data_IF_199068606036
#
_entry.id   IF_199068606036
#
_cell.length_a   1.000
_cell.length_b   1.000
_cell.length_c   1.000
_cell.angle_alpha   90.00
_cell.angle_beta   90.00
_cell.angle_gamma   90.00
#
_symmetry.space_group_name_H-M   'P 1'
#
loop_
_entity.id
_entity.type
_entity.pdbx_description
1 polymer ?
#
# COMPACT_ATOMS: atom_id res chain seq x y z
N UNK A 1 47.10 -13.16 43.11
CA UNK A 1 46.04 -13.20 41.94
C UNK A 1 45.60 -11.57 41.34
N UNK A 2 46.49 -10.92 40.37
CA UNK A 2 46.24 -9.31 40.39
C UNK A 2 47.21 -9.08 39.33
N UNK A 3 47.48 -10.00 38.37
CA UNK A 3 48.27 -10.43 37.27
C UNK A 3 48.12 -10.71 36.05
N UNK A 4 46.53 -11.19 35.45
CA UNK A 4 46.02 -11.55 34.35
C UNK A 4 44.99 -10.80 33.63
N UNK A 5 44.90 -9.45 34.29
CA UNK A 5 43.65 -8.44 33.95
C UNK A 5 44.54 -7.35 32.94
N UNK A 6 45.78 -7.18 33.12
CA UNK A 6 46.28 -6.26 31.69
C UNK A 6 46.30 -6.61 30.41
N UNK A 7 46.12 -7.46 29.99
CA UNK A 7 46.74 -7.98 28.53
C UNK A 7 45.36 -7.26 27.87
N UNK A 8 44.37 -7.82 28.11
CA UNK A 8 42.97 -7.74 27.40
C UNK A 8 42.40 -6.52 26.95
N UNK A 9 42.93 -5.26 27.63
CA UNK A 9 42.26 -3.96 27.01
C UNK A 9 43.45 -2.71 26.31
N UNK A 10 43.95 -3.63 25.14
CA UNK A 10 44.95 -2.92 24.40
C UNK A 10 44.68 -3.15 23.03
N UNK A 11 43.36 -4.04 22.70
CA UNK A 11 43.23 -4.46 20.75
C UNK A 11 42.19 -3.28 20.14
N UNK A 12 41.38 -2.59 21.06
CA UNK A 12 40.54 -1.94 20.22
C UNK A 12 40.17 -0.90 20.22
N UNK A 13 41.31 -0.10 19.74
CA UNK A 13 41.29 1.27 19.64
C UNK A 13 42.70 1.30 18.09
N UNK A 14 42.47 0.73 17.99
CA UNK A 14 42.76 1.45 15.98
C UNK A 14 41.54 0.62 14.85
N UNK A 15 41.07 1.35 14.95
CA UNK A 15 40.16 1.75 13.26
C UNK A 15 38.96 2.63 12.99
N UNK A 16 39.77 3.84 13.62
CA UNK A 16 39.03 5.30 13.48
C UNK A 16 39.72 6.12 12.59
N UNK A 17 39.56 6.79 11.15
CA UNK A 17 40.53 7.46 10.47
C UNK A 17 41.00 6.65 9.00
N UNK A 18 39.83 6.45 8.09
CA UNK A 18 40.55 6.70 6.81
C UNK A 18 38.93 7.63 6.43
N UNK A 19 39.03 8.60 5.90
CA UNK A 19 38.04 9.49 6.18
C UNK A 19 38.47 10.18 4.52
N UNK A 20 37.62 10.23 3.96
CA UNK A 20 37.67 11.15 2.27
C UNK A 20 37.61 10.66 1.09
N UNK A 21 36.54 10.71 0.68
CA UNK A 21 36.17 11.16 -0.94
C UNK A 21 35.84 10.15 -2.15
N UNK A 22 35.07 9.40 -2.43
CA UNK A 22 34.18 10.23 -4.03
C UNK A 22 33.03 9.57 -4.11
N UNK A 23 32.36 10.58 -4.37
CA UNK A 23 30.85 10.98 -4.47
C UNK A 23 31.02 11.12 -6.17
N UNK A 24 30.12 10.29 -6.21
CA UNK A 24 29.25 10.28 -7.88
C UNK A 24 28.21 8.83 -7.87
N UNK A 25 26.98 10.03 -7.55
CA UNK A 25 26.24 10.43 -8.51
C UNK A 25 25.85 8.76 -8.72
N UNK A 26 24.05 9.30 -8.52
CA UNK A 26 22.89 8.47 -9.21
C UNK A 26 23.04 7.46 -10.24
N UNK A 27 22.46 6.12 -9.79
CA UNK A 27 21.76 5.45 -11.10
C UNK A 27 20.54 6.45 -12.06
N UNK A 28 21.20 7.04 -13.30
CA UNK A 28 20.58 7.70 -13.99
C UNK A 28 19.70 6.37 -14.77
N UNK A 29 18.18 6.49 -14.70
CA UNK A 29 17.03 5.83 -15.58
C UNK A 29 17.81 6.39 -17.57
N UNK A 30 18.49 5.70 -18.14
CA UNK A 30 18.49 6.11 -19.13
C UNK A 30 17.90 4.98 -20.02
N UNK A 31 17.47 5.51 -21.11
CA UNK A 31 16.21 4.76 -22.19
C UNK A 31 17.42 4.47 -23.12
N UNK A 32 15.74 3.46 -24.06
CA UNK A 32 16.77 3.10 -25.47
C UNK A 32 16.86 2.02 -26.13
N UNK A 33 15.84 0.65 -26.39
CA UNK A 33 16.37 0.29 -27.72
C UNK A 33 14.75 0.13 -28.04
N UNK A 34 14.40 0.82 -29.38
CA UNK A 34 12.89 0.65 -30.01
C UNK A 34 13.22 -0.41 -30.78
N UNK A 35 12.26 -1.65 -31.09
CA UNK A 35 12.11 -2.46 -32.68
C UNK A 35 10.61 -2.51 -32.61
N UNK A 36 10.48 -1.90 -33.84
CA UNK A 36 8.87 -2.24 -34.24
C UNK A 36 8.96 -3.38 -35.07
N UNK A 37 8.08 -3.76 -36.20
CA UNK A 37 7.21 -4.74 -35.87
C UNK A 37 7.26 -5.79 -36.79
N UNK A 38 7.43 -7.29 -36.48
CA UNK A 38 6.39 -8.26 -37.69
C UNK A 38 5.07 -8.32 -37.74
N UNK A 39 4.53 -7.91 -38.76
CA UNK A 39 3.44 -8.54 -39.28
C UNK A 39 3.29 -10.02 -39.10
N UNK A 40 2.45 -10.49 -39.62
CA UNK A 40 2.19 -12.24 -40.17
C UNK A 40 0.51 -12.02 -39.73
N UNK A 41 -1.10 -11.72 -40.42
CA UNK A 41 -2.39 -12.03 -40.15
C UNK A 41 -2.45 -13.81 -40.51
N UNK A 42 -3.39 -14.37 -39.85
CA UNK A 42 -3.73 -15.65 -40.43
C UNK A 42 -5.30 -15.90 -39.84
N UNK A 43 -6.19 -15.51 -41.10
CA UNK A 43 -7.66 -15.83 -40.28
C UNK A 43 -7.97 -17.15 -40.32
N UNK A 44 -9.27 -17.25 -39.51
CA UNK A 44 -10.12 -18.15 -40.01
C UNK A 44 -11.80 -18.52 -39.28
N UNK A 45 -12.88 -17.89 -39.60
CA UNK A 45 -14.05 -18.60 -39.67
C UNK A 45 -14.48 -20.19 -39.13
N UNK A 46 -15.29 -20.05 -37.70
CA UNK A 46 -16.37 -20.75 -38.15
C UNK A 46 -17.56 -20.93 -37.02
N UNK A 47 -18.93 -20.33 -37.26
CA UNK A 47 -20.09 -20.58 -36.61
C UNK A 47 -20.36 -21.75 -36.70
N UNK A 48 -21.51 -21.98 -35.24
CA UNK A 48 -22.85 -22.95 -35.43
C UNK A 48 -23.13 -23.00 -33.85
N UNK A 49 -24.31 -22.78 -32.84
CA UNK A 49 -25.21 -23.00 -33.18
C UNK A 49 -25.87 -24.05 -32.23
N UNK A 50 -26.70 -23.84 -31.45
CA UNK A 50 -27.47 -24.64 -30.60
C UNK A 50 -27.14 -25.54 -29.68
N UNK A 51 -27.49 -25.80 -28.18
CA UNK A 51 -28.81 -25.77 -28.04
C UNK A 51 -28.64 -25.81 -26.23
N UNK A 52 -29.86 -25.72 -25.60
CA UNK A 52 -29.81 -25.38 -24.08
C UNK A 52 -30.49 -26.31 -23.39
N UNK A 53 -30.20 -26.47 -22.08
CA UNK A 53 -30.36 -27.58 -21.24
C UNK A 53 -30.22 -26.77 -19.89
N UNK A 54 -31.43 -26.33 -19.06
CA UNK A 54 -31.90 -25.75 -17.97
C UNK A 54 -31.67 -27.27 -16.73
N UNK A 55 -30.94 -27.24 -15.79
CA UNK A 55 -30.87 -27.37 -14.55
C UNK A 55 -30.81 -26.82 -13.51
N UNK A 56 -31.65 -27.07 -12.65
CA UNK A 56 -32.01 -26.15 -11.16
C UNK A 56 -31.09 -27.04 -10.07
N UNK A 57 -30.43 -25.62 -9.23
CA UNK A 57 -30.15 -26.07 -7.94
C UNK A 57 -29.61 -24.99 -7.19
N UNK A 58 -30.41 -23.84 -6.40
CA UNK A 58 -29.85 -24.12 -4.90
C UNK A 58 -29.13 -22.73 -4.57
N UNK A 59 -29.87 -22.08 -3.93
CA UNK A 59 -28.93 -21.39 -2.75
C UNK A 59 -27.75 -20.70 -3.10
N UNK A 60 -26.85 -20.21 -3.60
CA UNK A 60 -25.65 -19.30 -3.47
C UNK A 60 -26.59 -18.04 -3.67
N UNK A 61 -26.21 -17.23 -2.02
CA UNK A 61 -26.53 -15.67 -1.96
C UNK A 61 -25.38 -15.22 -2.89
N UNK A 62 -25.88 -14.89 -3.59
CA UNK A 62 -24.64 -14.27 -4.89
C UNK A 62 -24.56 -12.63 -4.12
N UNK A 63 -23.91 -12.17 -3.46
CA UNK A 63 -23.91 -10.50 -3.33
C UNK A 63 -23.51 -9.56 -4.74
N UNK A 64 -24.83 -9.30 -5.54
CA UNK A 64 -24.84 -8.64 -6.54
C UNK A 64 -23.73 -7.80 -6.37
N UNK A 65 -22.97 -7.32 -7.18
CA UNK A 65 -22.07 -6.47 -7.25
C UNK A 65 -22.52 -5.33 -7.48
N UNK A 66 -22.61 -3.91 -6.63
CA UNK A 66 -23.34 -3.06 -6.30
C UNK A 66 -23.29 -2.43 -7.77
N UNK A 67 -24.32 -2.21 -8.13
CA UNK A 67 -25.07 -1.53 -9.88
C UNK A 67 -23.53 -0.58 -9.89
N UNK A 68 -23.14 -0.91 -11.15
CA UNK A 68 -22.47 0.35 -12.36
C UNK A 68 -22.06 1.41 -11.07
N UNK A 69 -20.88 1.40 -10.04
CA UNK A 69 -20.30 2.36 -10.00
C UNK A 69 -19.58 3.03 -10.89
N UNK A 70 -19.23 4.71 -11.22
CA UNK A 70 -18.42 4.68 -11.84
C UNK A 70 -17.14 4.70 -12.10
N UNK A 71 -16.36 4.04 -10.88
CA UNK A 71 -15.34 3.37 -10.71
C UNK A 71 -15.21 1.80 -11.55
N UNK A 72 -16.07 1.15 -11.60
CA UNK A 72 -16.47 0.22 -12.53
C UNK A 72 -15.86 -0.25 -14.09
N UNK A 73 -15.89 1.45 -14.45
CA UNK A 73 -15.11 1.63 -15.99
C UNK A 73 -13.70 1.58 -15.57
N UNK A 74 -13.23 2.00 -14.89
CA UNK A 74 -11.52 2.03 -14.58
C UNK A 74 -11.27 0.77 -13.80
N UNK A 75 -11.83 0.21 -13.40
CA UNK A 75 -10.99 -0.88 -12.42
C UNK A 75 -11.94 -2.02 -12.36
N UNK A 76 -11.54 -3.35 -12.25
CA UNK A 76 -12.28 -4.64 -12.27
C UNK A 76 -11.73 -5.45 -11.52
N UNK A 77 -12.14 -6.01 -10.38
CA UNK A 77 -11.89 -6.74 -9.81
C UNK A 77 -11.38 -8.45 -10.46
N UNK A 78 -10.20 -8.73 -10.68
CA UNK A 78 -9.66 -10.14 -11.20
C UNK A 78 -9.64 -11.29 -10.18
N UNK A 79 -10.28 -11.08 -9.29
CA UNK A 79 -10.39 -12.43 -8.16
C UNK A 79 -10.90 -13.63 -9.09
N UNK A 80 -11.33 -13.92 -9.93
CA UNK A 80 -11.71 -15.23 -11.17
C UNK A 80 -10.53 -15.90 -11.15
N UNK A 81 -9.72 -14.99 -11.79
CA UNK A 81 -8.13 -15.21 -12.35
C UNK A 81 -7.66 -15.87 -11.15
N UNK A 82 -7.42 -15.47 -10.14
CA UNK A 82 -7.15 -16.12 -8.98
C UNK A 82 -7.41 -17.18 -8.14
N UNK A 83 -8.45 -16.90 -8.53
CA UNK A 83 -9.63 -18.03 -7.15
C UNK A 83 -8.67 -19.41 -6.94
N UNK A 84 -7.96 -20.04 -8.05
CA UNK A 84 -6.99 -21.13 -7.44
C UNK A 84 -5.95 -20.79 -6.01
N UNK A 85 -5.63 -19.80 -5.98
CA UNK A 85 -4.62 -19.14 -4.81
C UNK A 85 -5.28 -19.06 -3.47
N UNK A 86 -7.00 -19.11 -3.47
CA UNK A 86 -7.82 -19.15 -2.24
C UNK A 86 -7.75 -20.55 -1.28
N UNK A 87 -7.75 -19.61 -0.17
CA UNK A 87 -7.78 -20.89 1.11
C UNK A 87 -8.39 -20.56 1.95
N UNK A 88 -9.22 -21.82 3.07
CA UNK A 88 -10.20 -21.82 4.01
C UNK A 88 -10.38 -20.10 4.76
N UNK A 89 -9.33 -19.51 4.79
CA UNK A 89 -8.95 -18.46 5.39
C UNK A 89 -9.06 -17.04 4.58
N UNK A 90 -8.74 -17.26 3.62
CA UNK A 90 -8.05 -15.82 2.81
C UNK A 90 -8.91 -16.20 1.07
N UNK A 91 -8.80 -14.50 0.80
CA UNK A 91 -9.18 -14.61 -0.19
C UNK A 91 -8.81 -13.70 -1.16
N UNK A 92 -8.41 -13.56 -2.09
CA UNK A 92 -7.89 -12.79 -3.17
C UNK A 92 -7.90 -12.09 -4.29
N UNK A 93 -8.58 -10.67 -3.68
CA UNK A 93 -8.91 -9.72 -4.23
C UNK A 93 -7.50 -9.24 -5.59
N UNK A 94 -7.53 -8.99 -6.56
CA UNK A 94 -6.67 -8.03 -7.40
C UNK A 94 -7.50 -7.58 -8.66
N UNK A 95 -6.85 -6.28 -8.21
CA UNK A 95 -7.75 -4.88 -9.04
C UNK A 95 -6.80 -4.75 -10.32
N UNK A 96 -7.58 -4.69 -11.63
CA UNK A 96 -7.24 -4.50 -12.81
C UNK A 96 -7.68 -3.32 -13.58
N UNK A 97 -6.77 -2.26 -13.85
CA UNK A 97 -6.51 -1.19 -14.24
C UNK A 97 -7.18 -0.86 -15.62
N UNK A 98 -8.39 -0.33 -16.27
CA UNK A 98 -8.95 -0.82 -17.35
C UNK A 98 -8.90 0.46 -18.37
N UNK A 99 -7.60 1.39 -17.85
CA UNK A 99 -7.37 2.69 -18.46
C UNK A 99 -5.82 2.23 -19.50
N UNK A 100 -6.46 2.60 -20.82
CA UNK A 100 -5.32 2.26 -21.81
C UNK A 100 -4.14 3.49 -21.74
N UNK A 101 -2.99 3.14 -20.74
CA UNK A 101 -2.25 4.04 -20.83
C UNK A 101 -0.44 3.08 -20.15
N UNK A 102 0.56 3.48 -20.68
CA UNK A 102 1.33 2.57 -20.34
C UNK A 102 1.51 2.56 -18.40
N UNK A 103 1.29 3.81 -17.75
CA UNK A 103 1.33 3.66 -16.42
C UNK A 103 0.17 2.66 -15.83
N UNK A 104 -0.79 2.56 -16.30
CA UNK A 104 -1.68 1.78 -15.83
C UNK A 104 -1.41 0.08 -16.13
N UNK A 105 -1.03 0.32 -17.49
CA UNK A 105 -0.56 -1.56 -17.80
C UNK A 105 0.86 -1.89 -17.02
N UNK A 106 2.07 -0.64 -16.67
CA UNK A 106 2.71 -0.98 -15.78
C UNK A 106 2.36 -1.03 -14.11
N UNK A 107 0.95 -0.86 -13.78
CA UNK A 107 0.61 -1.51 -12.40
C UNK A 107 0.19 -2.58 -12.49
N UNK A 108 -1.03 -2.99 -13.45
CA UNK A 108 -1.46 -4.23 -13.73
C UNK A 108 -0.24 -5.31 -13.77
N UNK A 109 1.02 -4.85 -14.52
CA UNK A 109 2.12 -6.21 -14.57
C UNK A 109 2.37 -6.45 -13.60
N UNK A 110 2.65 -5.19 -12.34
CA UNK A 110 3.41 -5.00 -11.17
C UNK A 110 2.12 -5.97 -9.91
N UNK A 111 0.84 -6.21 -10.40
CA UNK A 111 0.44 -7.07 -9.71
C UNK A 111 0.23 -8.30 -10.17
N UNK A 112 0.43 -8.35 -11.21
CA UNK A 112 0.50 -9.62 -12.08
C UNK A 112 1.55 -10.58 -11.76
N UNK A 113 2.93 -9.37 -11.52
CA UNK A 113 3.94 -10.47 -10.75
C UNK A 113 3.67 -10.80 -9.07
N UNK A 114 3.23 -10.01 -8.73
CA UNK A 114 2.90 -10.19 -7.09
C UNK A 114 2.08 -11.80 -7.19
N UNK A 115 1.07 -12.10 -7.82
CA UNK A 115 0.44 -12.96 -8.25
C UNK A 115 1.45 -14.59 -8.42
N UNK A 116 2.30 -13.98 -9.57
CA UNK A 116 3.07 -15.13 -9.81
C UNK A 116 3.99 -15.47 -9.05
N UNK A 117 4.62 -14.97 -7.74
CA UNK A 117 5.37 -15.04 -6.78
C UNK A 117 4.36 -15.48 -5.54
N UNK A 118 3.16 -15.21 -5.73
CA UNK A 118 2.56 -16.35 -4.92
C UNK A 118 2.18 -17.69 -5.06
N UNK A 119 1.95 -18.01 -6.12
CA UNK A 119 1.97 -19.16 -7.18
C UNK A 119 3.42 -19.69 -7.03
N UNK A 120 4.45 -19.19 -7.16
CA UNK A 120 5.56 -19.85 -7.19
C UNK A 120 5.57 -20.08 -5.84
N UNK A 121 5.59 -19.02 -4.97
CA UNK A 121 5.69 -19.67 -3.22
C UNK A 121 5.13 -21.11 -2.98
N UNK A 122 3.87 -21.10 -3.18
CA UNK A 122 2.75 -22.17 -3.11
C UNK A 122 3.39 -23.35 -3.07
N UNK A 123 3.93 -23.17 -4.64
CA UNK A 123 4.43 -24.88 -4.78
C UNK A 123 5.84 -24.76 -4.82
N UNK A 124 6.46 -23.93 -4.69
CA UNK A 124 8.23 -24.66 -3.96
C UNK A 124 8.19 -24.70 -2.40
N UNK A 125 6.87 -23.84 -1.70
CA UNK A 125 7.76 -24.07 -0.11
C UNK A 125 6.13 -24.95 0.40
N UNK A 126 5.32 -24.92 -0.39
CA UNK A 126 3.56 -25.23 0.14
C UNK A 126 2.80 -24.09 1.00
N UNK A 127 3.76 -22.97 1.25
CA UNK A 127 3.35 -21.81 2.31
C UNK A 127 3.16 -20.57 1.45
N UNK A 128 2.35 -19.32 0.95
CA UNK A 128 2.21 -18.01 0.90
C UNK A 128 2.44 -17.36 2.15
N UNK A 129 3.02 -16.14 2.52
CA UNK A 129 3.34 -14.92 3.52
C UNK A 129 1.96 -14.80 3.77
N UNK A 130 1.46 -14.17 2.30
CA UNK A 130 0.34 -13.47 2.53
C UNK A 130 -0.71 -14.44 2.24
N UNK A 131 -1.96 -14.37 3.15
CA UNK A 131 -3.02 -14.99 3.63
C UNK A 131 -4.09 -14.52 2.36
N UNK A 132 -4.39 -13.88 2.18
CA UNK A 132 -5.12 -12.89 1.33
C UNK A 132 -4.96 -11.41 1.09
N UNK A 133 -5.70 -11.10 -0.27
CA UNK A 133 -5.49 -9.58 -0.74
C UNK A 133 -6.41 -9.00 -0.98
N UNK A 134 -6.38 -7.71 -0.61
CA UNK A 134 -7.65 -6.59 -0.74
C UNK A 134 -7.45 -5.41 -1.41
N UNK A 135 -8.29 -4.68 -1.84
CA UNK A 135 -8.33 -3.39 -2.53
C UNK A 135 -9.33 -2.11 -2.36
N UNK A 136 -8.98 -1.47 -2.65
CA UNK A 136 -9.96 0.04 -2.43
C UNK A 136 -9.41 0.72 -3.78
N UNK A 137 -10.59 1.28 -4.41
CA UNK A 137 -10.60 2.18 -5.08
C UNK A 137 -11.64 3.50 -4.86
N UNK A 138 -10.96 4.58 -5.15
CA UNK A 138 -11.69 5.96 -5.25
C UNK A 138 -11.27 6.80 -6.58
N UNK A 139 -12.41 7.44 -6.81
CA UNK A 139 -12.69 8.44 -7.73
C UNK A 139 -13.11 9.58 -7.65
N UNK A 140 -12.44 10.33 -7.57
CA UNK A 140 -12.68 12.16 -7.53
C UNK A 140 -13.13 12.34 -8.54
N UNK A 141 -14.17 13.42 -8.26
CA UNK A 141 -14.85 14.39 -9.73
C UNK A 141 -14.10 15.22 -10.74
N UNK A 142 -12.83 15.12 -10.10
CA UNK A 142 -11.14 15.88 -10.77
C UNK A 142 -10.94 14.87 -12.07
N UNK A 143 -10.82 13.45 -11.48
CA UNK A 143 -11.15 12.97 -12.31
C UNK A 143 -9.73 11.66 -12.24
N UNK A 144 -9.47 11.71 -10.48
CA UNK A 144 -7.88 11.07 -9.67
C UNK A 144 -8.70 10.08 -9.66
N UNK A 145 -8.21 8.69 -9.91
CA UNK A 145 -8.00 7.12 -9.53
C UNK A 145 -7.43 7.26 -8.83
N UNK A 146 -7.87 6.70 -7.85
CA UNK A 146 -6.84 6.17 -6.68
C UNK A 146 -6.99 4.83 -5.94
N UNK A 147 -5.82 3.80 -6.09
CA UNK A 147 -6.12 2.36 -5.84
C UNK A 147 -5.30 1.86 -4.86
N UNK A 148 -5.58 1.74 -3.66
CA UNK A 148 -4.99 1.01 -2.55
C UNK A 148 -4.79 -0.49 -2.56
N UNK A 149 -3.82 -1.23 -3.07
CA UNK A 149 -4.27 -2.39 -3.07
C UNK A 149 -3.20 -3.27 -1.68
N UNK A 150 -3.50 -4.25 -0.81
CA UNK A 150 -2.81 -4.16 0.16
C UNK A 150 -3.00 -6.34 -0.01
N UNK A 151 -1.80 -6.56 0.46
CA UNK A 151 -1.50 -8.03 0.56
C UNK A 151 -1.37 -7.99 2.47
N UNK A 152 -2.25 -9.22 2.46
CA UNK A 152 -2.69 -9.45 4.30
C UNK A 152 -1.85 -10.52 4.26
N UNK A 153 -0.28 -10.27 5.06
CA UNK A 153 0.43 -11.19 6.01
C UNK A 153 -0.41 -11.79 6.96
N UNK A 154 0.66 -13.06 7.74
CA UNK A 154 0.17 -13.42 9.15
C UNK A 154 0.72 -12.05 9.99
N UNK A 155 0.25 -12.36 10.99
CA UNK A 155 0.83 -11.54 12.30
C UNK A 155 0.71 -10.05 12.15
N UNK A 156 -0.51 -9.16 10.83
CA UNK A 156 -0.45 -8.04 11.01
C UNK A 156 0.56 -7.45 9.88
N UNK A 157 1.50 -8.03 9.35
CA UNK A 157 2.02 -7.51 8.01
C UNK A 157 1.63 -7.58 7.00
N UNK A 158 0.73 -6.35 7.23
CA UNK A 158 0.44 -5.94 5.95
C UNK A 158 0.92 -4.70 4.87
N UNK A 159 1.25 -5.48 3.50
CA UNK A 159 1.85 -4.31 2.45
C UNK A 159 1.07 -3.84 1.92
N UNK A 160 1.24 -2.62 1.98
CA UNK A 160 0.34 -1.38 1.42
C UNK A 160 0.75 -0.74 0.18
N UNK A 161 0.38 -0.99 -1.62
CA UNK A 161 0.49 -0.08 -2.07
C UNK A 161 -0.80 0.88 -2.80
N UNK A 162 0.34 1.97 -3.49
CA UNK A 162 -0.86 3.23 -3.76
C UNK A 162 -0.45 3.62 -5.04
N UNK A 163 -1.81 3.71 -6.01
CA UNK A 163 -1.38 4.08 -7.51
C UNK A 163 -2.75 5.42 -7.30
N UNK A 164 -2.12 6.29 -7.86
CA UNK A 164 -3.13 7.86 -8.28
C UNK A 164 -2.24 8.14 -10.22
N UNK A 165 -3.51 8.09 -10.76
CA UNK A 165 -3.99 8.17 -12.04
C UNK A 165 -5.03 8.92 -12.32
N UNK A 166 -4.59 9.70 -13.40
CA UNK A 166 -5.25 11.20 -14.24
C UNK A 166 -6.31 9.92 -15.17
N UNK A 167 -7.95 10.21 -15.12
CA UNK A 167 -8.23 9.30 -15.38
C UNK A 167 -8.60 9.70 -17.28
N UNK A 168 -7.89 11.03 -17.51
CA UNK A 168 -8.08 11.57 -19.15
C UNK A 168 -6.92 11.11 -19.60
N UNK A 169 -5.72 11.24 -19.03
CA UNK A 169 -4.03 11.53 -19.60
C UNK A 169 -3.88 9.63 -19.56
N UNK A 170 -4.17 8.84 -18.82
CA UNK A 170 -3.43 7.73 -17.31
C UNK A 170 -2.49 7.46 -16.87
N UNK A 171 -2.18 9.23 -16.91
CA UNK A 171 -0.75 9.31 -16.22
C UNK A 171 -0.62 9.59 -14.82
N UNK A 172 0.66 9.34 -14.41
CA UNK A 172 0.37 9.24 -12.78
C UNK A 172 0.32 10.95 -12.36
N UNK A 173 -0.48 10.68 -10.85
CA UNK A 173 -1.30 12.14 -10.21
C UNK A 173 -0.25 11.79 -8.82
N UNK A 174 1.29 13.39 -9.03
CA UNK A 174 1.98 13.40 -8.11
C UNK A 174 1.73 13.88 -6.60
N UNK A 175 1.95 13.66 -5.91
CA UNK A 175 1.67 14.23 -3.94
C UNK A 175 1.39 15.75 -4.31
N UNK A 176 1.21 16.76 -5.24
CA UNK A 176 1.34 18.25 -4.95
C UNK A 176 -0.09 18.46 -5.74
N UNK A 177 -0.27 17.54 -7.06
CA UNK A 177 -1.96 17.51 -7.21
C UNK A 177 -2.92 16.81 -6.25
N UNK A 178 -2.52 15.96 -5.66
CA UNK A 178 -3.52 15.39 -4.70
C UNK A 178 -3.80 16.71 -3.63
N UNK A 179 -2.57 17.43 -3.22
CA UNK A 179 -3.10 18.17 -2.49
C UNK A 179 -3.48 19.61 -2.51
N UNK A 180 -3.54 19.73 -3.84
CA UNK A 180 -3.98 21.08 -4.52
C UNK A 180 -5.92 20.60 -4.47
N UNK A 181 -6.12 19.64 -4.90
CA UNK A 181 -7.52 19.02 -4.87
C UNK A 181 -8.13 18.88 -3.64
N UNK A 182 -7.56 18.24 -2.56
CA UNK A 182 -7.78 18.16 -1.26
C UNK A 182 -7.65 19.95 -0.49
N UNK A 183 -7.16 20.84 -0.88
CA UNK A 183 -6.88 22.22 -0.49
C UNK A 183 -5.82 22.22 0.91
N UNK A 184 -4.94 21.42 0.40
CA UNK A 184 -3.75 20.97 1.47
C UNK A 184 -2.40 21.96 0.85
N UNK A 185 -1.90 22.61 1.69
CA UNK A 185 -0.93 23.47 1.56
C UNK A 185 0.77 23.12 1.94
N UNK A 186 0.15 22.37 3.10
CA UNK A 186 1.58 21.85 3.36
C UNK A 186 1.48 20.26 4.34
N UNK A 187 1.88 19.57 3.11
CA UNK A 187 1.97 17.81 3.39
C UNK A 187 2.33 17.62 4.92
N UNK A 188 3.48 18.02 4.95
CA UNK A 188 4.21 17.22 5.84
C UNK A 188 3.54 17.25 7.41
N UNK A 189 3.15 18.92 7.51
CA UNK A 189 1.82 19.40 8.62
C UNK A 189 0.90 18.20 8.86
N UNK A 190 0.38 18.26 7.69
CA UNK A 190 -0.67 17.84 7.73
C UNK A 190 -1.16 15.96 8.36
N UNK A 191 0.15 15.19 7.52
CA UNK A 191 0.43 14.09 8.36
C UNK A 191 0.75 14.03 9.70
N UNK A 192 1.54 15.07 10.27
CA UNK A 192 1.96 14.77 11.97
C UNK A 192 0.53 15.43 12.55
N UNK A 193 0.15 16.46 12.17
CA UNK A 193 -1.18 16.61 12.78
C UNK A 193 -2.23 15.70 12.71
N UNK A 194 -2.56 14.76 11.65
CA UNK A 194 -3.19 14.00 11.45
C UNK A 194 -2.80 12.51 12.28
N UNK A 195 -1.39 11.92 12.40
CA UNK A 195 -1.11 10.78 13.22
C UNK A 195 -1.34 11.62 14.33
N UNK A 196 -1.22 12.68 15.06
CA UNK A 196 -1.61 13.89 16.49
C UNK A 196 -3.13 13.30 17.01
N UNK A 197 -3.68 13.60 15.82
CA UNK A 197 -5.18 13.30 16.02
C UNK A 197 -6.03 11.86 16.43
N UNK A 198 -4.71 10.75 15.52
CA UNK A 198 -5.41 9.55 15.65
C UNK A 198 -5.41 9.01 16.77
N UNK A 199 -3.93 9.22 17.23
CA UNK A 199 -3.37 8.73 18.91
C UNK A 199 -4.22 9.35 19.92
N UNK A 200 -4.73 10.94 19.57
CA UNK A 200 -5.36 11.21 20.54
C UNK A 200 -6.95 10.75 20.91
N UNK A 201 -7.51 10.53 19.61
CA UNK A 201 -8.44 9.65 19.52
C UNK A 201 -8.69 8.26 19.90
N UNK A 202 -7.77 7.97 20.08
CA UNK A 202 -8.01 6.21 20.72
C UNK A 202 -7.67 6.55 22.39
N UNK A 203 -7.48 7.80 23.21
CA UNK A 203 -7.39 7.95 24.30
C UNK A 203 -6.69 7.58 24.76
N UNK A 204 -5.44 6.41 24.86
CA UNK A 204 -4.57 6.01 25.42
C UNK A 204 -3.42 6.59 25.31
N UNK A 205 -3.01 7.66 24.82
CA UNK A 205 -2.38 8.96 25.12
C UNK A 205 -2.62 10.20 24.95
N UNK A 206 -1.71 10.97 25.07
CA UNK A 206 -2.11 12.64 25.09
C UNK A 206 -0.98 13.14 24.25
N UNK A 207 -0.77 13.68 23.25
CA UNK A 207 0.04 13.85 22.12
C UNK A 207 -0.25 15.36 21.94
N UNK A 208 1.05 16.58 22.73
CA UNK A 208 0.68 17.83 21.94
C UNK A 208 2.27 18.36 20.91
N UNK A 209 2.03 18.74 20.32
CA UNK A 209 3.12 19.83 19.57
C UNK A 209 3.97 18.38 18.87
N UNK A 210 3.27 17.16 18.69
CA UNK A 210 4.11 16.26 18.15
C UNK A 210 4.90 15.20 19.06
N UNK A 211 4.52 15.34 20.41
CA UNK A 211 5.29 14.91 21.62
C UNK A 211 4.06 14.20 22.09
N UNK A 212 4.73 13.18 23.59
CA UNK A 212 3.65 12.58 24.12
C UNK A 212 3.89 13.63 25.68
N UNK A 213 2.58 13.85 26.12
CA UNK A 213 2.66 14.77 27.22
C UNK A 213 2.48 13.72 28.56
N UNK A 214 3.36 14.05 29.59
CA UNK A 214 3.76 13.33 30.61
C UNK A 214 3.94 14.45 31.72
N UNK A 215 3.23 13.77 32.91
CA UNK A 215 3.79 14.75 34.28
C UNK A 215 5.07 14.73 34.62
N UNK A 216 5.33 15.51 35.22
CA UNK A 216 6.94 16.33 35.19
C UNK A 216 8.01 15.22 35.97
N UNK A 217 8.96 14.58 34.60
CA UNK A 217 9.40 13.73 34.83
C UNK A 217 9.31 11.91 35.07
N UNK A 218 8.43 11.81 34.65
CA UNK A 218 8.31 10.28 34.14
C UNK A 218 8.85 10.14 32.60
N UNK A 219 9.63 9.08 32.74
CA UNK A 219 10.19 9.03 31.39
C UNK A 219 9.24 8.13 30.54
N UNK A 220 9.31 8.42 28.94
CA UNK A 220 8.10 7.47 28.57
C UNK A 220 8.64 6.00 28.54
N UNK A 221 7.85 5.26 28.40
CA UNK A 221 7.84 3.57 28.21
C UNK A 221 7.93 3.60 26.94
N UNK A 222 8.21 2.47 26.83
CA UNK A 222 8.74 1.36 25.10
C UNK A 222 7.47 2.07 24.08
N UNK A 223 6.19 1.98 24.30
CA UNK A 223 5.39 2.11 23.05
C UNK A 223 5.10 3.95 23.30
N UNK A 224 5.33 4.25 23.94
CA UNK A 224 4.91 6.35 23.91
C UNK A 224 6.69 6.53 23.27
N UNK A 225 7.58 5.80 23.57
CA UNK A 225 8.71 6.31 22.80
C UNK A 225 8.23 5.60 20.93
N UNK A 226 7.90 4.69 20.56
CA UNK A 226 7.53 4.41 19.44
C UNK A 226 6.38 5.32 19.14
N UNK A 227 5.84 5.72 19.00
CA UNK A 227 4.73 6.72 19.00
C UNK A 227 5.33 8.03 19.02
N UNK A 228 6.27 8.22 19.50
CA UNK A 228 7.00 9.69 19.14
C UNK A 228 7.71 9.70 18.13
N UNK A 229 8.66 8.25 17.69
CA UNK A 229 8.86 7.85 16.66
C UNK A 229 8.42 8.35 15.33
N UNK A 230 7.27 7.68 15.29
CA UNK A 230 5.77 8.36 14.44
C UNK A 230 5.98 9.41 13.72
N UNK A 231 6.33 10.66 14.32
CA UNK A 231 6.53 11.80 13.36
C UNK A 231 7.97 12.19 13.75
N UNK A 232 8.55 11.15 13.40
CA UNK A 232 10.49 11.17 12.94
C UNK A 232 10.01 11.48 11.34
N UNK A 233 11.21 12.36 10.32
CA UNK A 233 10.78 12.16 9.32
C UNK A 233 11.14 10.78 8.43
N UNK A 234 12.23 9.65 8.87
CA UNK A 234 12.25 9.06 8.59
C UNK A 234 11.19 7.58 8.31
N UNK A 235 10.05 7.89 9.71
CA UNK A 235 9.05 7.00 10.00
C UNK A 235 7.85 7.94 8.77
N UNK A 236 7.75 8.62 9.25
CA UNK A 236 6.52 9.19 8.70
C UNK A 236 6.34 10.26 6.94
N UNK A 237 7.75 10.63 6.35
CA UNK A 237 7.86 10.91 5.18
C UNK A 237 8.47 9.83 3.85
N UNK A 238 10.01 8.88 4.62
CA UNK A 238 10.46 8.59 3.50
C UNK A 238 9.81 7.47 3.16
N UNK A 239 8.61 6.46 3.30
CA UNK A 239 7.78 5.59 3.26
C UNK A 239 6.20 6.56 3.30
N UNK A 240 5.74 7.36 3.16
CA UNK A 240 4.62 7.72 3.30
C UNK A 240 4.05 7.97 2.23
N UNK A 241 2.60 6.83 1.59
CA UNK A 241 2.06 7.14 0.47
C UNK A 241 0.68 8.12 0.52
N UNK A 242 0.37 8.91 -0.13
CA UNK A 242 -0.54 9.75 -0.62
C UNK A 242 -1.58 9.61 -1.19
N UNK A 243 -2.77 9.49 -0.79
CA UNK A 243 -4.25 9.17 -1.75
C UNK A 243 -5.36 10.00 -1.26
N UNK A 244 -6.41 10.04 -2.26
CA UNK A 244 -7.73 10.92 -1.87
C UNK A 244 -8.48 9.94 -2.16
N UNK A 245 -9.50 10.38 -1.13
CA UNK A 245 -11.22 9.33 -1.72
C UNK A 245 -11.47 10.35 -2.60
N UNK A 246 -13.18 9.60 -3.04
CA UNK A 246 -13.96 10.41 -3.54
C UNK A 246 -14.48 11.13 -3.58
N UNK A 247 -14.76 11.69 -2.13
CA UNK A 247 -15.26 12.97 -1.39
C UNK A 247 -14.04 14.21 -2.05
N UNK A 248 -12.77 13.80 -2.04
CA UNK A 248 -11.57 15.03 -2.13
C UNK A 248 -10.82 14.83 -1.02
N UNK A 249 -10.98 13.89 -0.08
CA UNK A 249 -10.36 13.87 1.44
C UNK A 249 -9.12 12.84 1.11
N UNK A 250 -8.04 14.08 1.51
CA UNK A 250 -6.46 13.40 1.59
C UNK A 250 -6.12 12.49 2.35
N UNK A 251 -5.81 11.72 2.62
CA UNK A 251 -5.08 10.35 2.89
C UNK A 251 -3.43 9.91 3.03
N UNK A 252 -2.88 9.56 3.97
CA UNK A 252 -1.77 9.11 3.99
C UNK A 252 -1.86 7.67 4.51
N UNK A 253 -0.69 6.80 4.03
CA UNK A 253 -0.47 5.46 4.27
C UNK A 253 1.32 5.41 4.95
N UNK A 254 1.28 5.53 6.20
CA UNK A 254 2.66 5.34 6.96
C UNK A 254 2.92 4.00 7.87
N UNK A 255 3.83 4.22 8.51
CA UNK A 255 4.21 3.43 9.47
C UNK A 255 4.37 4.22 11.07
N UNK A 256 3.29 3.55 11.63
CA UNK A 256 3.22 4.10 13.00
C UNK A 256 3.09 3.61 13.97
N UNK A 257 3.81 3.94 15.14
CA UNK A 257 4.08 3.05 16.23
C UNK A 257 2.75 2.40 16.87
N UNK A 258 2.87 1.27 17.06
CA UNK A 258 1.60 0.09 17.86
C UNK A 258 1.26 0.19 19.18
N UNK A 259 0.53 -0.13 19.41
CA UNK A 259 0.02 0.01 20.96
C UNK A 259 -0.07 -2.05 21.90
N UNK A 260 -0.07 -2.77 20.44
CA UNK A 260 -0.38 -3.90 20.24
C UNK A 260 1.41 -4.79 20.52
N UNK A 261 2.25 -4.36 20.87
CA UNK A 261 3.76 -4.98 21.25
C UNK A 261 4.55 -5.18 20.20
N UNK A 262 4.09 -4.78 18.54
CA UNK A 262 5.11 -4.32 17.75
C UNK A 262 5.40 -3.35 17.45
N UNK A 263 6.77 -3.40 17.08
CA UNK A 263 7.32 -2.22 16.60
C UNK A 263 6.49 -0.55 15.94
N UNK A 264 5.76 -1.30 14.59
CA UNK A 264 4.94 -0.31 13.83
C UNK A 264 4.58 -1.22 12.97
N UNK A 265 2.72 -0.48 12.66
CA UNK A 265 2.37 -1.09 11.82
C UNK A 265 1.78 -0.24 10.31
N UNK A 266 2.19 -0.75 9.58
CA UNK A 266 1.31 0.46 8.58
C UNK A 266 -0.26 0.85 9.00
N UNK A 267 -0.44 2.18 8.55
CA UNK A 267 -2.18 2.50 8.81
C UNK A 267 -2.04 3.44 7.69
N UNK A 268 -3.51 3.10 7.34
CA UNK A 268 -3.91 4.04 6.38
C UNK A 268 -5.20 5.13 7.10
N UNK A 269 -5.03 6.66 6.90
CA UNK A 269 -5.56 7.35 7.69
C UNK A 269 -5.76 8.31 7.47
N UNK A 270 -7.37 9.67 7.44
CA UNK A 270 -7.30 10.50 6.25
C UNK A 270 -6.58 11.92 7.18
N UNK A 271 -6.92 13.18 6.53
CA UNK A 271 -6.06 14.44 7.35
C UNK A 271 -6.87 14.50 8.49
N UNK A 272 -7.69 14.20 9.04
CA UNK A 272 -8.39 14.08 10.92
C UNK A 272 -7.89 12.96 11.44
N UNK A 273 -7.00 12.10 10.85
CA UNK A 273 -6.97 10.67 11.70
C UNK A 273 -7.63 9.97 11.94
N UNK A 274 -8.72 9.66 11.27
CA UNK A 274 -9.24 8.65 11.59
C UNK A 274 -9.01 7.75 10.12
N UNK A 275 -9.19 6.29 10.67
CA UNK A 275 -8.42 5.14 10.39
C UNK A 275 -9.47 4.72 9.45
N UNK A 276 -9.22 4.16 7.85
CA UNK A 276 -9.94 4.06 6.70
C UNK A 276 -9.36 2.91 6.38
N UNK A 277 -8.46 1.76 6.86
CA UNK A 277 -7.98 0.24 6.35
C UNK A 277 -9.24 -0.62 7.93
N UNK A 278 -10.51 -0.24 7.44
CA UNK A 278 -11.66 -1.02 8.48
C UNK A 278 -11.48 -2.95 7.67
N UNK A 279 -10.88 -3.54 8.14
CA UNK A 279 -10.78 -4.91 7.28
C UNK A 279 -12.38 -5.73 7.83
N UNK A 280 -13.02 -5.15 8.37
CA UNK A 280 -14.81 -5.62 8.20
C UNK A 280 -15.65 -5.15 7.33
N UNK A 281 -15.24 -3.63 6.18
CA UNK A 281 -15.82 -3.22 5.16
C UNK A 281 -15.09 -3.66 3.99
N UNK A 282 -15.49 -4.87 3.16
CA UNK A 282 -14.86 -5.14 1.65
C UNK A 282 -15.07 -3.92 0.93
N UNK A 283 -14.42 -2.48 0.65
CA UNK A 283 -14.58 -1.95 0.23
C UNK A 283 -13.85 -1.15 -1.28
N UNK A 284 -14.57 -2.39 -2.19
CA UNK A 284 -14.25 -2.93 -3.38
C UNK A 284 -14.57 -1.43 -4.40
N UNK A 285 -15.59 -0.86 -4.09
CA UNK A 285 -15.80 1.13 -4.43
C UNK A 285 -16.52 1.80 -2.97
N UNK A 286 -16.08 2.63 -3.54
CA UNK A 286 -16.53 3.63 -2.57
C UNK A 286 -17.16 4.78 -3.36
N UNK A 287 -17.92 4.97 -4.19
CA UNK A 287 -18.52 5.81 -4.83
C UNK A 287 -19.43 6.91 -4.20
#
# INVERSE_FOLDING_TARGET
MKKILAVMLASAMVMSLAACEKKDATPTCDGGTQTTPGSEAVTTATASSEDVTTVSSEDETTIAAPEDSAISKYVRDCRDIYKHLEREDGKYHAPEILIDSEYAKSINEEIARRFENYDAALVKDGFCHYTSTKYTAYLTKEGVLCVVFVECGDCDDDIYHLYNIDVQTGGYVDNKRIAEIAGISDIAKAAKDAVQAYYNATGNVKIENYKVVKDNGEPLNYMEKQIEDSFLGERLNENMMIGITSEGTMFFISALGSFGGADWYYRMYDVNGVLLDNADIPNWVKG
#
